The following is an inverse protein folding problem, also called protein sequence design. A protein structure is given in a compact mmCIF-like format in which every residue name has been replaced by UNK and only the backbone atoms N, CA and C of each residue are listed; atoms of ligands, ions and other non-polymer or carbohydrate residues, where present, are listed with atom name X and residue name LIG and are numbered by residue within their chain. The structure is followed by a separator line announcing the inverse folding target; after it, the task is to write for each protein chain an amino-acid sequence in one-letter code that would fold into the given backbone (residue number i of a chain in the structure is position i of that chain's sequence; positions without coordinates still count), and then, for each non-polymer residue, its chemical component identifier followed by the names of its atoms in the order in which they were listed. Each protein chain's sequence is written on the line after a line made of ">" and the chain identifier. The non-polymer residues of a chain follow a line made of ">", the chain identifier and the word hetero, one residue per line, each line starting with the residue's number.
data_IF_569133684941
#
_entry.id   IF_569133684941
#
_cell.length_a   1.000
_cell.length_b   1.000
_cell.length_c   1.000
_cell.angle_alpha   90.00
_cell.angle_beta   90.00
_cell.angle_gamma   90.00
#
_symmetry.space_group_name_H-M   'P 1'
#
loop_
_entity.id
_entity.type
_entity.pdbx_description
1 polymer ?
#
# COMPACT_ATOMS: atom_id res chain seq x y z
N UNK A 1 32.07 -29.52 22.84
CA UNK A 1 32.63 -30.73 23.29
C UNK A 1 33.93 -30.77 22.44
N UNK A 2 34.90 -31.49 23.16
CA UNK A 2 35.99 -31.70 22.72
C UNK A 2 36.14 -32.69 22.08
N UNK A 3 37.30 -32.63 20.53
CA UNK A 3 36.86 -33.56 19.69
C UNK A 3 38.22 -34.62 20.40
N UNK A 4 37.67 -35.75 21.07
CA UNK A 4 38.56 -36.26 21.85
C UNK A 4 38.87 -37.33 20.29
N UNK A 5 40.06 -37.28 19.72
CA UNK A 5 40.79 -37.85 18.53
C UNK A 5 41.97 -38.96 19.25
N UNK A 6 42.22 -39.34 20.14
CA UNK A 6 43.39 -40.26 20.70
C UNK A 6 42.32 -40.70 22.24
N UNK A 7 42.69 -42.16 22.39
CA UNK A 7 42.31 -42.17 23.62
C UNK A 7 43.70 -43.32 24.05
N UNK A 8 44.64 -42.31 25.12
CA UNK A 8 45.88 -42.50 25.92
C UNK A 8 45.60 -43.34 26.58
N UNK A 9 44.55 -43.48 27.41
CA UNK A 9 44.33 -43.88 28.40
C UNK A 9 44.03 -45.07 28.74
N UNK A 10 43.68 -45.83 27.25
CA UNK A 10 42.91 -47.14 27.06
C UNK A 10 44.57 -47.98 26.35
N UNK A 11 45.76 -46.84 26.20
CA UNK A 11 47.26 -47.73 26.00
C UNK A 11 47.90 -48.25 27.11
N UNK A 12 47.53 -48.71 28.27
CA UNK A 12 47.94 -49.89 29.38
C UNK A 12 48.52 -51.34 28.87
N UNK A 13 48.82 -51.84 30.09
CA UNK A 13 49.44 -53.32 29.42
C UNK A 13 48.15 -54.26 29.56
N UNK A 14 47.29 -53.87 28.99
CA UNK A 14 46.00 -54.90 28.98
C UNK A 14 46.61 -55.75 27.57
N UNK A 15 46.20 -57.51 27.67
CA UNK A 15 45.79 -57.74 26.45
C UNK A 15 44.61 -57.75 25.87
N UNK A 16 43.78 -56.28 25.80
CA UNK A 16 42.80 -56.36 24.50
C UNK A 16 42.83 -54.67 24.17
N UNK A 17 43.67 -54.31 25.02
CA UNK A 17 44.05 -52.45 24.29
C UNK A 17 43.78 -52.20 23.38
N UNK A 18 44.23 -52.75 22.39
CA UNK A 18 44.40 -53.20 20.76
C UNK A 18 42.56 -52.30 20.09
N UNK A 19 41.92 -53.61 20.87
CA UNK A 19 40.27 -53.76 20.69
C UNK A 19 39.84 -52.77 20.61
N UNK A 20 40.16 -52.42 22.23
CA UNK A 20 39.64 -51.22 23.03
C UNK A 20 39.59 -50.00 22.06
N UNK A 21 40.96 -49.85 21.90
CA UNK A 21 41.11 -48.70 21.20
C UNK A 21 40.17 -48.33 19.76
N UNK A 22 40.25 -49.57 19.33
CA UNK A 22 39.78 -49.66 17.48
C UNK A 22 37.82 -49.53 18.17
N UNK A 23 37.35 -50.08 19.27
CA UNK A 23 35.80 -50.01 19.34
C UNK A 23 35.58 -48.75 19.75
N UNK A 24 36.86 -47.69 20.58
CA UNK A 24 36.71 -46.32 20.89
C UNK A 24 36.46 -45.75 19.83
N UNK A 25 37.37 -45.62 19.02
CA UNK A 25 37.49 -44.86 17.82
C UNK A 25 35.56 -45.39 16.90
N UNK A 26 35.65 -46.43 16.98
CA UNK A 26 34.06 -46.77 15.85
C UNK A 26 32.59 -46.36 16.80
N UNK A 27 32.84 -46.05 17.98
CA UNK A 27 31.92 -45.43 19.07
C UNK A 27 31.91 -44.15 18.96
N UNK A 28 32.92 -43.44 18.79
CA UNK A 28 32.76 -41.79 18.48
C UNK A 28 32.50 -41.58 17.13
N UNK A 29 32.63 -42.61 16.11
CA UNK A 29 32.51 -42.15 14.42
C UNK A 29 30.92 -42.96 14.19
N UNK A 30 30.45 -43.42 15.17
CA UNK A 30 28.83 -43.52 15.42
C UNK A 30 28.16 -42.47 15.85
N UNK A 31 29.12 -42.29 17.18
CA UNK A 31 28.25 -40.69 17.50
C UNK A 31 28.29 -39.76 17.04
N UNK A 32 29.41 -39.20 16.15
CA UNK A 32 29.55 -38.25 15.09
C UNK A 32 28.18 -38.31 14.05
N UNK A 33 28.36 -40.01 13.54
CA UNK A 33 27.46 -39.60 13.01
C UNK A 33 26.03 -39.22 12.51
N UNK A 34 25.86 -40.03 14.09
CA UNK A 34 24.33 -40.00 14.77
C UNK A 34 23.72 -38.15 15.04
N UNK A 35 24.80 -37.84 15.85
CA UNK A 35 25.06 -36.31 16.37
C UNK A 35 24.83 -35.60 15.08
N UNK A 36 25.48 -35.67 13.39
CA UNK A 36 24.93 -35.24 12.10
C UNK A 36 23.76 -35.00 11.85
N UNK A 37 23.20 -36.79 11.84
CA UNK A 37 21.81 -36.71 11.63
C UNK A 37 20.53 -35.90 12.46
N UNK A 38 21.28 -35.85 13.65
CA UNK A 38 20.19 -34.85 14.78
C UNK A 38 20.23 -33.99 14.62
N UNK A 39 21.33 -33.03 13.88
CA UNK A 39 21.27 -31.68 13.89
C UNK A 39 20.77 -31.56 12.24
N UNK A 40 20.79 -31.99 11.36
CA UNK A 40 20.21 -32.15 10.57
C UNK A 40 18.50 -31.93 10.47
N UNK A 41 18.34 -32.70 11.24
CA UNK A 41 16.81 -32.81 11.46
C UNK A 41 16.40 -32.11 12.03
N UNK A 42 16.82 -31.52 13.50
CA UNK A 42 16.83 -30.24 13.99
C UNK A 42 16.77 -28.59 13.20
N UNK A 43 17.70 -28.50 11.83
CA UNK A 43 18.37 -27.42 11.01
C UNK A 43 16.50 -27.48 10.41
N UNK A 44 16.44 -28.71 9.92
CA UNK A 44 15.28 -29.68 8.81
C UNK A 44 13.48 -28.38 9.60
N UNK A 45 13.66 -29.01 10.61
CA UNK A 45 12.58 -28.57 12.01
C UNK A 45 12.13 -27.16 12.02
N UNK A 46 13.47 -26.36 12.65
CA UNK A 46 13.49 -24.59 12.38
C UNK A 46 13.31 -24.70 10.98
N UNK A 47 13.98 -25.02 10.32
CA UNK A 47 13.37 -23.84 8.68
C UNK A 47 11.79 -24.46 8.62
N UNK A 48 11.17 -25.22 8.48
CA UNK A 48 9.84 -25.49 8.37
C UNK A 48 9.23 -25.03 9.41
N UNK A 49 9.40 -24.20 10.84
CA UNK A 49 8.34 -23.84 11.56
C UNK A 49 8.68 -22.46 11.15
N UNK A 50 9.72 -21.77 10.68
CA UNK A 50 10.11 -20.49 10.15
C UNK A 50 9.25 -19.90 8.88
N UNK A 51 9.08 -20.74 7.91
CA UNK A 51 8.27 -21.10 6.37
C UNK A 51 6.92 -20.69 7.25
N UNK A 52 6.22 -21.74 8.07
CA UNK A 52 4.90 -21.80 8.89
C UNK A 52 4.58 -20.37 9.34
N UNK A 53 5.38 -20.05 9.92
CA UNK A 53 5.16 -18.77 10.98
C UNK A 53 5.43 -17.55 10.16
N UNK A 54 6.24 -16.96 8.76
CA UNK A 54 6.14 -16.50 7.79
C UNK A 54 4.88 -16.50 6.92
N UNK A 55 4.60 -17.43 6.85
CA UNK A 55 3.30 -17.76 5.94
C UNK A 55 1.98 -17.33 7.12
N UNK A 56 1.84 -17.57 7.83
CA UNK A 56 0.99 -17.20 8.98
C UNK A 56 0.88 -15.78 8.68
N UNK A 57 2.11 -15.06 9.22
CA UNK A 57 2.12 -13.50 9.72
C UNK A 57 1.42 -12.95 8.67
N UNK A 58 2.02 -13.63 7.19
CA UNK A 58 1.32 -12.74 5.86
C UNK A 58 0.27 -12.74 5.48
N UNK A 59 -0.49 -14.28 6.28
CA UNK A 59 -2.05 -14.50 5.50
C UNK A 59 -2.58 -13.27 6.95
N UNK A 60 -1.99 -13.45 8.28
CA UNK A 60 -2.54 -12.08 9.55
C UNK A 60 -2.45 -10.87 8.64
N UNK A 61 -1.66 -10.26 7.85
CA UNK A 61 -1.02 -9.38 7.23
C UNK A 61 -2.21 -8.81 6.21
N UNK A 62 -2.66 -10.37 5.57
CA UNK A 62 -3.56 -9.49 4.13
C UNK A 62 -5.05 -9.81 4.89
N UNK A 63 -5.08 -10.61 5.42
CA UNK A 63 -6.57 -10.44 6.15
C UNK A 63 -6.87 -9.02 7.26
N UNK A 64 -6.10 -8.62 8.02
CA UNK A 64 -5.97 -7.38 8.23
C UNK A 64 -6.15 -5.95 7.74
N UNK A 65 -5.36 -6.20 6.44
CA UNK A 65 -5.70 -5.45 5.11
C UNK A 65 -7.04 -5.28 4.84
N UNK A 66 -7.33 -6.12 4.47
CA UNK A 66 -8.56 -6.42 3.60
C UNK A 66 -9.56 -6.16 4.62
N UNK A 67 -9.72 -6.64 6.34
CA UNK A 67 -10.92 -5.68 7.13
C UNK A 67 -10.66 -4.95 7.24
N UNK A 68 -9.81 -3.69 7.29
CA UNK A 68 -9.28 -2.45 7.68
C UNK A 68 -10.10 -1.41 6.21
N UNK A 69 -10.00 -1.70 5.20
CA UNK A 69 -10.38 -1.66 3.81
C UNK A 69 -11.87 -1.79 3.31
N UNK A 70 -12.24 -2.76 4.24
CA UNK A 70 -14.01 -3.07 4.46
C UNK A 70 -14.77 -2.21 5.24
N UNK A 71 -13.55 -1.94 6.33
CA UNK A 71 -14.38 -0.61 7.41
C UNK A 71 -14.42 0.40 6.36
N UNK A 72 -13.15 0.97 6.04
CA UNK A 72 -12.53 2.07 4.62
C UNK A 72 -14.57 2.47 3.94
N UNK A 73 -15.01 1.19 3.50
CA UNK A 73 -15.62 0.97 2.40
C UNK A 73 -17.32 1.27 3.09
N UNK A 74 -17.02 0.57 4.14
CA UNK A 74 -18.43 1.13 5.20
C UNK A 74 -18.99 2.44 5.37
N UNK A 75 -17.52 2.93 6.51
CA UNK A 75 -17.80 4.69 6.70
C UNK A 75 -17.94 5.08 5.18
N UNK A 76 -17.39 5.05 4.02
CA UNK A 76 -17.82 5.88 2.87
C UNK A 76 -19.34 5.78 2.48
N UNK A 77 -19.93 4.72 2.71
CA UNK A 77 -21.07 4.14 2.58
C UNK A 77 -22.10 4.56 3.53
N UNK A 78 -21.80 4.97 4.75
CA UNK A 78 -22.95 5.35 5.88
C UNK A 78 -22.58 7.09 5.73
N UNK A 79 -21.94 7.66 5.08
CA UNK A 79 -21.31 9.10 4.49
C UNK A 79 -22.92 9.41 3.60
N UNK A 80 -22.89 8.63 2.86
CA UNK A 80 -23.85 8.94 1.83
C UNK A 80 -25.28 9.22 2.00
N UNK A 81 -25.59 9.12 2.76
CA UNK A 81 -27.02 10.17 3.25
C UNK A 81 -26.68 11.34 3.91
N UNK A 82 -25.43 12.01 3.78
CA UNK A 82 -24.97 13.11 4.48
C UNK A 82 -24.65 13.85 3.25
N UNK A 83 -24.75 13.70 1.74
CA UNK A 83 -24.19 13.98 0.67
C UNK A 83 -25.15 15.35 0.60
N UNK A 84 -24.49 16.16 0.52
CA UNK A 84 -24.80 18.02 0.31
C UNK A 84 -25.15 18.70 1.44
N UNK A 85 -24.39 17.98 2.53
CA UNK A 85 -24.83 18.48 3.78
C UNK A 85 -23.38 19.11 4.07
N UNK A 86 -23.03 20.40 4.70
CA UNK A 86 -22.09 20.94 5.54
C UNK A 86 -21.05 19.87 5.92
N UNK A 87 -21.83 18.92 7.07
CA UNK A 87 -21.61 18.27 8.10
C UNK A 87 -21.08 16.80 6.95
N UNK A 88 -21.50 16.29 5.95
CA UNK A 88 -21.36 15.26 5.20
C UNK A 88 -19.91 15.96 4.44
N UNK A 89 -19.99 17.06 4.00
CA UNK A 89 -18.58 17.83 3.58
C UNK A 89 -17.12 17.53 4.46
N UNK A 90 -17.46 17.73 5.67
CA UNK A 90 -16.11 17.93 6.69
C UNK A 90 -16.16 16.42 6.63
N UNK A 91 -17.14 15.52 6.98
CA UNK A 91 -16.82 14.02 7.10
C UNK A 91 -15.89 13.15 6.61
N UNK A 92 -16.66 13.64 4.52
CA UNK A 92 -15.79 13.29 3.35
C UNK A 92 -14.69 13.61 3.48
N UNK A 93 -14.03 15.07 3.60
CA UNK A 93 -12.79 14.78 4.05
C UNK A 93 -11.77 14.29 4.88
N UNK A 94 -12.29 14.11 6.22
CA UNK A 94 -11.91 13.37 7.05
C UNK A 94 -11.64 11.73 6.97
N UNK A 95 -12.58 11.21 6.20
CA UNK A 95 -12.60 10.10 5.47
C UNK A 95 -11.42 9.33 4.38
N UNK A 96 -11.76 11.10 3.59
CA UNK A 96 -10.35 11.33 2.78
C UNK A 96 -8.74 10.22 3.03
N UNK A 97 -8.92 11.37 4.12
CA UNK A 97 -7.46 11.60 4.47
C UNK A 97 -7.38 10.05 5.33
N UNK A 98 -8.13 9.32 5.94
CA UNK A 98 -8.01 8.02 6.21
C UNK A 98 -7.65 6.87 5.34
N UNK A 99 -8.49 6.86 3.92
CA UNK A 99 -7.97 6.38 3.04
C UNK A 99 -6.64 6.92 2.41
N UNK A 100 -5.87 8.06 2.28
CA UNK A 100 -4.00 8.61 1.92
C UNK A 100 -3.97 7.60 3.13
N UNK A 101 -4.04 7.86 4.06
CA UNK A 101 -3.12 7.32 5.29
C UNK A 101 -3.18 5.17 5.02
N UNK A 102 -4.30 4.90 4.84
CA UNK A 102 -4.19 3.65 4.47
C UNK A 102 -3.38 3.06 3.28
N UNK A 103 -3.57 3.71 2.21
CA UNK A 103 -2.82 3.94 0.95
C UNK A 103 -1.01 3.88 1.43
N UNK A 104 -0.88 4.63 2.45
CA UNK A 104 0.53 5.34 2.84
C UNK A 104 0.82 6.64 1.99
N UNK A 105 0.10 7.58 1.23
CA UNK A 105 -0.03 8.42 0.56
C UNK A 105 0.63 9.61 1.65
N UNK A 106 1.29 9.97 1.30
CA UNK A 106 1.68 11.56 1.84
C UNK A 106 0.86 12.34 1.40
N UNK A 107 0.58 12.94 2.72
CA UNK A 107 -0.43 14.01 2.86
C UNK A 107 -0.37 15.29 3.68
N UNK A 108 -0.98 16.45 3.79
CA UNK A 108 -1.45 17.36 4.66
C UNK A 108 -2.96 17.71 4.37
N UNK A 109 -3.59 17.71 5.36
CA UNK A 109 -4.61 18.36 5.84
C UNK A 109 -4.66 20.20 5.83
N UNK A 110 -6.45 20.15 5.31
CA UNK A 110 -6.77 21.44 4.56
C UNK A 110 -5.89 22.45 5.53
N UNK A 111 -5.68 23.79 5.24
CA UNK A 111 -4.80 24.43 5.50
C UNK A 111 -5.70 25.69 4.22
N UNK A 112 -5.16 26.88 4.97
CA UNK A 112 -5.29 28.23 4.56
C UNK A 112 -3.72 29.05 4.29
N UNK A 113 -3.94 29.02 2.32
CA UNK A 113 -2.72 29.42 1.96
C UNK A 113 -2.89 30.85 1.28
N UNK A 114 -2.75 32.00 1.17
CA UNK A 114 -2.56 33.18 0.48
C UNK A 114 -4.51 33.55 0.71
N UNK A 115 -4.92 33.51 2.07
CA UNK A 115 -6.10 33.53 1.67
C UNK A 115 -7.47 33.03 1.35
N UNK A 116 -6.77 31.57 0.61
CA UNK A 116 -8.07 30.42 0.04
C UNK A 116 -7.54 29.53 0.63
N UNK A 117 -8.48 28.76 1.03
CA UNK A 117 -9.08 27.28 1.43
C UNK A 117 -9.00 26.61 0.45
N UNK A 118 -8.28 25.80 0.85
CA UNK A 118 -7.16 24.46 0.04
C UNK A 118 -7.93 23.04 0.98
N UNK A 119 -8.38 22.05 0.28
CA UNK A 119 -9.04 20.81 1.32
C UNK A 119 -7.71 20.30 1.78
N UNK A 120 -6.84 19.93 1.26
CA UNK A 120 -5.14 19.98 1.39
C UNK A 120 -4.22 19.47 0.17
N UNK A 121 -3.39 18.70 0.44
CA UNK A 121 -2.62 18.41 -0.86
C UNK A 121 -2.36 16.43 -0.39
N UNK A 122 -1.74 15.99 -1.47
CA UNK A 122 -1.10 14.68 -1.39
C UNK A 122 0.12 14.97 -2.01
N UNK A 123 0.78 13.93 -2.13
CA UNK A 123 2.78 14.08 -2.79
C UNK A 123 2.30 12.50 -3.24
N UNK A 124 2.46 12.02 -4.49
CA UNK A 124 2.88 10.83 -5.55
C UNK A 124 3.48 10.84 -6.55
N UNK A 125 4.72 10.28 -6.62
CA UNK A 125 5.55 9.92 -7.56
C UNK A 125 6.60 10.96 -7.89
N UNK A 126 6.72 12.05 -6.61
CA UNK A 126 7.12 13.49 -6.35
C UNK A 126 6.97 14.65 -7.31
N UNK A 127 5.36 14.34 -7.78
CA UNK A 127 4.67 15.34 -7.92
C UNK A 127 3.63 15.88 -6.59
N UNK A 128 3.63 16.98 -6.50
CA UNK A 128 2.13 17.37 -5.45
C UNK A 128 1.13 17.48 -6.10
N UNK A 129 -0.02 17.23 -5.67
CA UNK A 129 -1.18 17.48 -5.82
C UNK A 129 -2.14 18.33 -4.64
N UNK A 130 -2.94 19.57 -5.18
CA UNK A 130 -3.63 20.07 -4.32
C UNK A 130 -5.12 19.44 -4.77
N UNK A 131 -5.63 19.59 -3.57
CA UNK A 131 -6.86 18.66 -3.29
C UNK A 131 -8.17 19.22 -3.42
N UNK A 132 -9.28 19.01 -3.81
CA UNK A 132 -10.44 19.88 -3.52
C UNK A 132 -11.46 18.10 -3.77
N UNK A 133 -11.93 18.51 -2.63
CA UNK A 133 -13.28 17.64 -2.12
C UNK A 133 -14.77 17.65 -2.38
N UNK A 134 -15.57 17.56 -3.50
CA UNK A 134 -16.78 18.04 -3.60
C UNK A 134 -17.63 16.67 -2.94
N UNK A 135 -18.24 16.97 -1.83
CA UNK A 135 -19.34 16.47 -1.29
C UNK A 135 -21.00 16.91 -1.69
N UNK A 136 -20.92 17.07 -2.76
CA UNK A 136 -22.43 17.49 -3.34
C UNK A 136 -23.28 16.42 -4.16
N UNK A 137 -24.40 17.14 -3.95
CA UNK A 137 -25.65 16.06 -4.87
C UNK A 137 -25.90 16.37 -6.43
N UNK A 138 -25.18 17.10 -6.49
CA UNK A 138 -25.20 18.19 -8.20
C UNK A 138 -23.93 17.88 -8.77
N UNK A 139 -23.65 17.89 -10.01
CA UNK A 139 -22.76 17.12 -10.62
C UNK A 139 -21.78 18.62 -10.71
N UNK A 140 -20.28 18.49 -10.81
CA UNK A 140 -19.46 19.26 -10.46
C UNK A 140 -19.23 19.87 -12.14
N UNK A 141 -19.21 21.25 -11.76
CA UNK A 141 -19.24 22.30 -12.91
C UNK A 141 -18.17 22.83 -13.14
N UNK A 142 -18.02 23.68 -14.35
CA UNK A 142 -16.65 24.02 -15.16
C UNK A 142 -15.94 25.66 -13.62
N UNK A 143 -17.29 25.79 -12.65
CA UNK A 143 -16.87 26.71 -11.88
C UNK A 143 -15.64 26.24 -11.47
N UNK A 144 -15.98 24.84 -10.29
CA UNK A 144 -15.52 24.22 -9.74
C UNK A 144 -14.17 23.92 -10.05
N UNK A 145 -14.01 23.56 -11.47
CA UNK A 145 -12.70 23.52 -12.19
C UNK A 145 -12.03 24.72 -12.34
N UNK A 146 -12.29 25.61 -12.40
CA UNK A 146 -11.54 27.21 -12.51
C UNK A 146 -10.89 27.59 -11.48
N UNK A 147 -11.57 27.30 -10.31
CA UNK A 147 -11.29 27.24 -8.98
C UNK A 147 -10.57 26.85 -8.53
N UNK A 148 -10.56 25.20 -8.54
CA UNK A 148 -8.95 24.74 -8.81
C UNK A 148 -7.61 25.31 -9.60
N UNK A 149 -7.99 24.80 -10.83
CA UNK A 149 -6.80 25.75 -12.09
C UNK A 149 -6.34 26.95 -11.27
N UNK A 150 -6.71 27.93 -11.05
CA UNK A 150 -6.56 29.21 -10.34
C UNK A 150 -5.91 29.08 -9.05
N UNK A 151 -6.13 27.91 -8.08
CA UNK A 151 -5.49 27.20 -6.95
C UNK A 151 -4.28 26.89 -7.38
N UNK A 152 -4.50 26.15 -8.25
CA UNK A 152 -2.74 25.28 -9.44
C UNK A 152 -1.60 25.88 -9.44
N UNK A 153 -2.47 27.29 -10.37
CA UNK A 153 -1.65 28.08 -11.28
C UNK A 153 -0.50 29.01 -9.90
N UNK A 154 -1.46 29.06 -8.80
CA UNK A 154 -0.34 29.97 -7.70
C UNK A 154 1.17 29.64 -7.01
N UNK A 155 0.76 28.01 -7.51
CA UNK A 155 1.72 27.13 -6.57
C UNK A 155 3.14 27.07 -7.62
N UNK A 156 4.36 26.30 -7.18
CA UNK A 156 5.25 26.18 -7.59
C UNK A 156 5.32 25.05 -8.59
N UNK A 157 6.10 25.24 -9.57
CA UNK A 157 5.93 24.16 -10.48
C UNK A 157 5.68 23.40 -10.73
N UNK A 158 5.79 22.35 -11.16
CA UNK A 158 4.86 20.86 -11.04
C UNK A 158 4.22 20.61 -9.95
N UNK A 159 3.53 21.50 -9.42
CA UNK A 159 1.89 21.31 -8.92
C UNK A 159 0.97 20.97 -9.36
N UNK A 160 0.28 19.62 -9.44
CA UNK A 160 -1.29 19.62 -9.77
C UNK A 160 -2.36 19.54 -9.09
N UNK A 161 -3.01 19.41 -9.71
CA UNK A 161 -4.68 18.88 -8.59
C UNK A 161 -5.61 18.18 -8.88
N UNK A 162 -5.86 17.80 -8.09
CA UNK A 162 -6.96 16.32 -7.94
C UNK A 162 -7.98 17.28 -7.67
N UNK A 163 -9.25 16.73 -8.14
CA UNK A 163 -10.74 16.95 -7.64
C UNK A 163 -11.42 15.90 -7.45
N UNK A 164 -11.60 15.09 -6.11
CA UNK A 164 -12.65 13.83 -6.40
C UNK A 164 -14.51 14.35 -6.06
N UNK A 165 -15.15 14.10 -6.94
CA UNK A 165 -16.64 14.43 -6.79
C UNK A 165 -17.77 13.76 -6.83
N UNK A 166 -18.38 12.89 -5.66
CA UNK A 166 -19.14 11.70 -5.67
C UNK A 166 -19.97 12.28 -6.58
N UNK A 167 -20.83 12.80 -7.09
CA UNK A 167 -21.75 13.20 -7.95
C UNK A 167 -21.18 12.75 -8.86
N UNK A 168 -19.36 13.12 -9.69
CA UNK A 168 -18.81 13.51 -11.22
C UNK A 168 -19.04 14.88 -11.38
N UNK A 169 -19.51 14.45 -12.74
CA UNK A 169 -19.10 16.33 -13.45
C UNK A 169 -19.81 16.24 -14.62
N UNK A 170 -20.26 17.61 -14.94
CA UNK A 170 -20.84 17.95 -16.40
C UNK A 170 -19.75 17.90 -17.86
N UNK A 171 -20.22 17.30 -18.50
CA UNK A 171 -19.58 17.54 -19.89
C UNK A 171 -18.72 18.64 -19.79
N UNK A 172 -19.07 19.56 -19.95
CA UNK A 172 -18.45 21.22 -19.52
C UNK A 172 -17.36 21.05 -18.62
N UNK A 173 -17.39 20.80 -17.56
CA UNK A 173 -16.30 20.79 -16.52
C UNK A 173 -15.28 19.36 -17.07
N UNK A 174 -15.80 18.43 -17.31
CA UNK A 174 -14.71 17.23 -17.91
C UNK A 174 -13.96 17.98 -19.54
N UNK A 175 -14.71 19.00 -20.13
CA UNK A 175 -14.32 19.35 -21.03
C UNK A 175 -12.75 20.58 -20.93
N UNK A 176 -13.56 21.40 -19.76
CA UNK A 176 -12.64 22.48 -19.15
C UNK A 176 -11.66 21.98 -18.29
N UNK A 177 -11.63 20.75 -17.91
CA UNK A 177 -10.34 20.29 -16.85
C UNK A 177 -9.37 19.49 -18.01
N UNK A 178 -10.18 19.29 -18.86
CA UNK A 178 -9.23 18.83 -20.26
C UNK A 178 -8.43 20.20 -21.01
N UNK A 179 -7.52 19.93 -21.68
CA UNK A 179 -5.98 20.71 -22.82
C UNK A 179 -4.90 20.31 -22.39
N UNK A 180 -4.55 20.71 -23.54
CA UNK A 180 -3.32 20.75 -24.16
C UNK A 180 -1.68 21.00 -22.95
N UNK A 181 -2.04 21.20 -21.79
CA UNK A 181 -1.22 21.98 -20.71
C UNK A 181 -2.02 21.26 -19.37
N UNK A 182 -3.03 20.50 -19.35
CA UNK A 182 -3.66 20.25 -18.32
C UNK A 182 -2.84 20.12 -17.27
N UNK A 183 -3.58 20.58 -15.56
CA UNK A 183 -2.14 20.22 -14.70
C UNK A 183 -3.51 19.71 -13.63
N UNK A 184 -4.55 19.11 -13.83
CA UNK A 184 -5.72 18.83 -13.36
C UNK A 184 -5.74 17.04 -13.94
N UNK A 185 -6.43 16.27 -12.69
CA UNK A 185 -6.84 15.10 -12.84
C UNK A 185 -8.25 15.28 -12.10
N UNK A 186 -9.11 14.20 -12.68
CA UNK A 186 -10.38 14.57 -12.06
C UNK A 186 -10.99 13.09 -11.54
N UNK A 187 -11.68 12.75 -10.99
CA UNK A 187 -11.65 11.17 -10.20
C UNK A 187 -13.06 11.31 -9.32
N UNK A 188 -14.07 10.27 -9.80
CA UNK A 188 -15.14 10.51 -9.43
C UNK A 188 -15.75 9.13 -7.86
N UNK A 189 -16.75 8.81 -8.18
CA UNK A 189 -17.25 7.55 -6.74
C UNK A 189 -16.53 6.14 -7.51
N UNK A 190 -16.70 6.07 -8.78
CA UNK A 190 -16.29 4.60 -9.66
C UNK A 190 -14.80 4.51 -9.57
N UNK A 191 -13.84 5.49 -9.49
CA UNK A 191 -12.71 5.35 -8.71
C UNK A 191 -12.44 5.16 -7.19
N UNK A 192 -13.49 5.26 -6.48
CA UNK A 192 -13.25 4.83 -5.46
C UNK A 192 -13.88 3.18 -5.00
N UNK A 193 -14.81 3.21 -5.92
CA UNK A 193 -15.17 1.88 -5.92
C UNK A 193 -14.09 0.57 -7.11
N UNK A 194 -13.90 1.26 -7.78
CA UNK A 194 -12.65 0.23 -8.13
C UNK A 194 -11.20 0.15 -7.57
N UNK A 195 -11.23 1.05 -6.42
CA UNK A 195 -10.03 0.60 -5.39
C UNK A 195 -10.70 -0.16 -4.39
N UNK A 196 -12.11 0.16 -3.81
CA UNK A 196 -12.55 -0.87 -2.99
C UNK A 196 -12.77 -2.27 -3.74
N UNK A 197 -12.50 -2.30 -4.68
CA UNK A 197 -12.92 -4.20 -5.38
C UNK A 197 -11.83 -4.85 -5.39
N UNK A 198 -10.28 -3.78 -4.86
CA UNK A 198 -9.17 -4.67 -4.86
C UNK A 198 -8.17 -4.88 -6.26
N UNK A 199 -9.13 -4.12 -7.41
CA UNK A 199 -8.57 -5.09 -8.79
C UNK A 199 -7.48 -3.51 -8.62
N UNK A 200 -7.47 -2.66 -8.54
CA UNK A 200 -6.29 -1.28 -8.05
C UNK A 200 -6.09 -0.83 -7.05
N UNK A 201 -4.86 -0.16 -6.55
CA UNK A 201 -4.39 0.02 -5.42
C UNK A 201 -4.65 1.58 -5.94
N UNK A 202 -5.01 2.52 -4.86
CA UNK A 202 -5.54 3.96 -5.28
C UNK A 202 -4.24 4.78 -5.63
N UNK A 203 -3.01 4.43 -5.30
CA UNK A 203 -1.90 5.06 -6.37
C UNK A 203 -1.76 4.49 -7.55
N UNK A 204 -1.82 3.33 -7.83
CA UNK A 204 -2.10 2.89 -9.25
C UNK A 204 -3.31 3.84 -10.28
N UNK A 205 -4.00 3.85 -9.48
CA UNK A 205 -5.61 5.01 -10.11
C UNK A 205 -5.12 6.28 -10.31
N UNK A 206 -4.47 7.09 -9.38
CA UNK A 206 -4.05 7.97 -10.00
C UNK A 206 -2.50 8.35 -10.36
N UNK A 207 -1.59 7.33 -10.67
CA UNK A 207 -0.59 6.98 -11.88
C UNK A 207 -1.24 6.79 -12.92
N UNK A 208 -1.93 6.09 -13.57
CA UNK A 208 -2.87 5.77 -14.67
C UNK A 208 -3.56 7.27 -15.27
N UNK A 209 -4.27 7.45 -14.44
CA UNK A 209 -5.33 8.98 -14.84
C UNK A 209 -4.19 10.25 -15.14
N UNK A 210 -3.34 10.24 -14.08
CA UNK A 210 -1.38 11.05 -14.98
C UNK A 210 -0.99 10.94 -15.90
N UNK A 211 -1.05 9.73 -16.24
CA UNK A 211 -0.40 9.10 -17.45
C UNK A 211 -1.37 9.25 -18.69
N UNK A 212 -2.17 9.15 -18.57
CA UNK A 212 -3.63 9.55 -19.52
C UNK A 212 -3.41 11.23 -19.85
N UNK A 213 -3.75 11.63 -18.49
CA UNK A 213 -3.45 13.20 -18.91
C UNK A 213 -2.37 13.88 -19.66
N UNK A 214 -1.27 13.29 -19.43
CA UNK A 214 -0.08 13.36 -19.79
C UNK A 214 0.02 13.15 -21.36
N UNK A 215 -0.30 12.22 -21.74
CA UNK A 215 -0.33 11.55 -23.00
C UNK A 215 -1.67 12.61 -24.08
N UNK A 216 -2.23 12.36 -23.32
CA UNK A 216 -3.86 12.97 -24.14
C UNK A 216 -4.72 13.54 -23.95
N UNK A 217 -3.97 15.08 -22.79
CA UNK A 217 -4.39 15.99 -22.10
C UNK A 217 -5.93 16.21 -21.53
N UNK A 218 -6.60 14.73 -21.36
CA UNK A 218 -7.68 14.52 -21.08
C UNK A 218 -7.61 14.24 -19.56
N UNK A 219 -8.05 14.85 -19.19
CA UNK A 219 -8.04 15.16 -17.43
C UNK A 219 -9.23 14.37 -16.68
N UNK A 220 -9.68 13.21 -16.81
CA UNK A 220 -10.85 12.63 -17.15
C UNK A 220 -10.51 11.33 -17.21
N UNK A 221 -10.11 9.76 -16.77
CA UNK A 221 -9.78 8.63 -17.43
C UNK A 221 -10.99 8.04 -16.77
N UNK A 222 -12.26 7.13 -17.48
CA UNK A 222 -13.24 6.54 -17.30
C UNK A 222 -13.02 5.31 -16.67
N UNK A 223 -13.41 5.05 -15.59
CA UNK A 223 -12.81 3.45 -15.06
C UNK A 223 -13.17 2.38 -16.00
N UNK A 224 -14.15 2.31 -16.68
CA UNK A 224 -14.01 1.34 -18.48
C UNK A 224 -13.15 1.54 -19.34
N UNK A 225 -12.29 2.36 -18.99
CA UNK A 225 -11.04 2.64 -20.45
C UNK A 225 -10.24 1.68 -20.02
N UNK A 226 -9.74 1.70 -18.23
CA UNK A 226 -8.64 1.51 -17.93
C UNK A 226 -7.68 -0.14 -18.35
N UNK A 227 -8.49 -1.27 -19.37
CA UNK A 227 -8.21 -2.40 -19.61
C UNK A 227 -7.83 -2.24 -21.31
N UNK A 228 -8.62 -0.94 -21.80
CA UNK A 228 -7.99 -0.58 -23.26
C UNK A 228 -6.73 -0.92 -23.59
#
# INVERSE_FOLDING_TARGET
>A
MSEQSTFPDLRGPWEDAEQRIQDAHKAVQELKSYLKQQNEQVISEKERLEIQKRAQIEKERIQRSQTDKNKLKQNFEALQSQIGTQNGGYAFEEWFYQLLNFCEIQSKRSYISNGRQIDGSLTHEGTTYLLELKFTKSLSGAQEIDSLKAKVSKMADNTMGIMMSISGYTKVAIEEASGSKTTLIIMDTSHLYLFFSGVMSFQEIISRIRRHASQTGQAYLPVSEYYN
#
